data_IF_165291428036
#
_entry.id   IF_165291428036
#
_cell.length_a   1.000
_cell.length_b   1.000
_cell.length_c   1.000
_cell.angle_alpha   90.00
_cell.angle_beta   90.00
_cell.angle_gamma   90.00
#
_symmetry.space_group_name_H-M   'P 1'
#
loop_
_entity.id
_entity.type
_entity.pdbx_description
1 polymer ?
#
# COMPACT_ATOMS: atom_id res chain seq x y z
N UNK A 1 -26.50 -10.18 -9.38
CA UNK A 1 -25.87 -10.87 -10.14
C UNK A 1 -25.75 -12.18 -10.00
N UNK A 2 -26.76 -12.69 -8.54
CA UNK A 2 -26.61 -14.74 -8.23
C UNK A 2 -25.21 -14.59 -7.12
N UNK A 3 -24.38 -13.14 -7.28
CA UNK A 3 -22.95 -13.46 -5.99
C UNK A 3 -23.27 -13.96 -4.24
N UNK A 4 -23.11 -15.00 -4.23
CA UNK A 4 -23.34 -15.43 -2.89
C UNK A 4 -22.31 -14.63 -1.94
N UNK A 5 -21.36 -14.27 -2.05
CA UNK A 5 -19.94 -13.69 -1.60
C UNK A 5 -19.67 -12.00 -2.29
N UNK A 6 -19.04 -10.83 -1.48
CA UNK A 6 -18.51 -10.04 -2.49
C UNK A 6 -17.16 -9.36 -0.98
N UNK A 7 -16.05 -9.58 -1.52
CA UNK A 7 -14.88 -8.37 -0.73
C UNK A 7 -15.14 -6.98 -0.98
N UNK A 8 -15.08 -6.40 -0.14
CA UNK A 8 -15.03 -4.80 0.03
C UNK A 8 -13.39 -4.14 0.14
N UNK A 9 -12.44 -3.58 -0.45
CA UNK A 9 -11.65 -3.56 0.20
C UNK A 9 -10.60 -1.96 -0.61
N UNK A 10 -11.71 -1.21 0.24
CA UNK A 10 -11.12 0.57 -0.14
C UNK A 10 -10.19 1.08 0.36
N UNK A 11 -9.40 1.78 -0.84
CA UNK A 11 -8.17 2.42 -0.96
C UNK A 11 -7.83 2.97 0.24
N UNK A 12 -6.86 2.46 1.39
CA UNK A 12 -6.27 2.49 2.51
C UNK A 12 -7.26 2.97 4.24
N UNK A 13 -8.55 2.14 3.63
CA UNK A 13 -9.75 2.84 4.81
C UNK A 13 -10.52 1.52 4.94
N UNK A 14 -10.81 1.74 5.31
CA UNK A 14 -12.71 0.90 5.52
C UNK A 14 -13.58 1.59 5.78
N UNK A 15 -14.22 1.84 5.28
CA UNK A 15 -15.31 3.03 5.17
C UNK A 15 -16.60 2.71 4.31
N UNK A 16 -16.36 1.58 4.10
CA UNK A 16 -17.64 0.81 3.17
C UNK A 16 -17.92 -0.01 4.03
N UNK A 17 -17.27 -0.37 4.75
CA UNK A 17 -17.28 -1.61 5.93
C UNK A 17 -18.82 -1.55 6.67
N UNK A 18 -19.41 -0.41 7.14
CA UNK A 18 -20.64 0.02 7.84
C UNK A 18 -21.69 -0.83 6.90
N UNK A 19 -21.30 0.22 5.18
CA UNK A 19 -22.52 -0.19 4.17
C UNK A 19 -22.64 -1.62 3.72
N UNK A 20 -21.45 -2.75 3.95
CA UNK A 20 -21.36 -3.59 3.77
C UNK A 20 -22.31 -4.84 4.42
N UNK A 21 -21.87 -4.48 6.17
CA UNK A 21 -23.01 -5.24 6.76
C UNK A 21 -23.81 -4.47 6.86
N UNK A 22 -24.45 -3.35 6.53
CA UNK A 22 -25.71 -3.25 6.17
C UNK A 22 -26.38 -4.16 5.57
N UNK A 23 -26.01 -3.91 4.01
CA UNK A 23 -26.08 -4.97 2.95
C UNK A 23 -26.31 -6.31 3.28
N UNK A 24 -25.25 -6.91 4.07
CA UNK A 24 -25.44 -8.36 4.43
C UNK A 24 -26.96 -8.67 5.56
N UNK A 25 -26.73 -7.77 6.42
CA UNK A 25 -28.28 -7.93 6.88
C UNK A 25 -29.69 -7.88 5.95
N UNK A 26 -29.54 -6.98 5.18
CA UNK A 26 -31.01 -6.36 4.19
C UNK A 26 -31.13 -7.86 3.55
N UNK A 27 -29.69 -8.40 2.81
CA UNK A 27 -30.05 -9.95 2.42
C UNK A 27 -30.39 -10.87 3.33
N UNK A 28 -29.87 -11.37 4.77
CA UNK A 28 -30.41 -11.98 5.58
C UNK A 28 -32.07 -12.04 5.55
N UNK A 29 -32.47 -10.27 5.68
CA UNK A 29 -33.89 -10.32 6.03
C UNK A 29 -34.94 -10.84 4.63
N UNK A 30 -34.05 -10.90 3.92
CA UNK A 30 -34.97 -11.56 2.61
C UNK A 30 -34.66 -12.74 1.90
N UNK A 31 -33.86 -13.32 3.17
CA UNK A 31 -34.09 -15.01 2.88
C UNK A 31 -32.81 -15.31 2.02
N UNK A 32 -31.77 -14.46 1.49
CA UNK A 32 -30.75 -14.27 1.00
C UNK A 32 -29.65 -15.05 1.59
N UNK A 33 -29.02 -15.62 1.13
CA UNK A 33 -27.26 -15.94 1.74
C UNK A 33 -26.42 -15.29 1.26
N UNK A 34 -26.04 -14.35 1.63
CA UNK A 34 -24.65 -13.76 1.56
C UNK A 34 -23.63 -13.71 2.54
N UNK A 35 -22.50 -13.49 2.47
CA UNK A 35 -20.89 -13.40 2.86
C UNK A 35 -20.77 -12.08 2.63
N UNK A 36 -20.22 -11.33 3.03
CA UNK A 36 -19.79 -10.12 3.58
C UNK A 36 -18.25 -10.41 3.31
N UNK A 37 -17.42 -9.97 2.91
CA UNK A 37 -16.13 -10.46 3.16
C UNK A 37 -15.12 -8.94 3.87
N UNK A 38 -14.54 -8.98 4.38
CA UNK A 38 -14.19 -7.94 4.76
C UNK A 38 -12.43 -7.29 4.82
N UNK A 39 -12.28 -6.42 4.38
CA UNK A 39 -10.51 -6.06 3.65
C UNK A 39 -10.66 -4.54 3.36
N UNK A 40 -8.99 -4.38 2.57
CA UNK A 40 -8.40 -3.07 2.82
C UNK A 40 -7.74 -3.25 1.70
N UNK A 41 -7.39 -2.36 0.54
CA UNK A 41 -5.96 -2.32 -0.28
C UNK A 41 -5.70 -1.32 0.30
N UNK A 42 -4.66 -1.71 1.49
CA UNK A 42 -3.20 -0.67 1.86
C UNK A 42 -2.65 -0.22 1.07
N UNK A 43 -1.95 0.96 1.67
CA UNK A 43 -0.61 1.70 1.41
C UNK A 43 0.61 0.68 1.92
N UNK A 44 1.19 0.26 0.85
CA UNK A 44 2.06 -0.50 1.90
C UNK A 44 4.07 0.10 1.13
N UNK A 45 4.57 0.17 2.01
CA UNK A 45 5.83 -0.22 1.74
C UNK A 45 6.91 -0.57 2.90
N UNK A 46 8.04 -0.50 2.30
CA UNK A 46 8.82 -1.68 2.89
C UNK A 46 9.35 -1.35 4.56
N UNK A 47 10.13 -0.48 4.80
CA UNK A 47 10.12 0.67 5.96
C UNK A 47 9.47 1.94 6.05
N UNK A 48 8.80 2.28 7.20
CA UNK A 48 8.50 3.37 7.56
C UNK A 48 9.29 3.81 8.19
N UNK A 49 10.74 3.39 9.00
CA UNK A 49 11.78 4.51 9.35
C UNK A 49 13.09 4.93 8.30
N UNK A 50 13.36 4.22 7.11
CA UNK A 50 13.82 4.38 5.94
C UNK A 50 13.10 5.43 5.27
N UNK A 51 11.82 5.59 5.08
CA UNK A 51 10.84 6.54 5.03
C UNK A 51 10.53 7.58 5.32
N UNK A 52 10.34 8.02 6.56
CA UNK A 52 10.73 9.13 7.21
C UNK A 52 11.80 9.41 7.61
N UNK A 53 13.09 8.74 7.40
CA UNK A 53 15.01 9.95 7.19
C UNK A 53 14.56 10.33 5.56
N UNK A 54 13.83 9.84 4.35
CA UNK A 54 13.98 10.11 3.53
C UNK A 54 13.12 11.28 3.21
N UNK A 55 11.94 11.15 3.66
CA UNK A 55 10.86 12.37 4.24
C UNK A 55 11.34 13.76 5.17
N UNK A 56 12.26 13.62 5.78
CA UNK A 56 12.82 14.65 7.03
C UNK A 56 14.05 15.54 5.48
N UNK A 57 14.70 14.73 4.90
CA UNK A 57 15.37 15.22 4.02
C UNK A 57 14.67 16.00 2.88
N UNK A 58 13.87 15.49 2.22
CA UNK A 58 13.04 16.25 1.30
C UNK A 58 12.33 17.70 2.10
N UNK A 59 11.55 17.17 3.24
CA UNK A 59 11.32 18.61 3.97
C UNK A 59 12.35 19.73 4.20
N UNK A 60 13.49 18.96 4.45
CA UNK A 60 14.68 20.24 4.45
C UNK A 60 15.27 20.68 3.42
N UNK A 61 15.72 20.19 2.13
CA UNK A 61 15.45 20.31 1.03
C UNK A 61 14.63 21.78 0.39
N UNK A 62 13.36 21.05 0.77
CA UNK A 62 12.23 21.97 0.06
C UNK A 62 12.33 23.21 0.82
N UNK A 63 12.85 23.26 2.56
CA UNK A 63 12.56 24.98 3.14
C UNK A 63 14.58 25.32 2.60
N UNK A 64 15.16 24.94 2.21
CA UNK A 64 16.36 25.58 1.80
C UNK A 64 16.01 26.77 0.67
N UNK A 65 15.32 25.84 -0.59
CA UNK A 65 15.62 26.41 -1.67
C UNK A 65 14.39 27.36 -1.76
N UNK A 66 13.66 27.60 -1.02
CA UNK A 66 12.12 28.11 -0.38
C UNK A 66 13.05 29.85 -0.03
N UNK A 67 14.27 29.47 0.70
CA UNK A 67 14.90 30.35 1.37
C UNK A 67 15.88 31.25 0.19
N UNK A 68 16.19 30.13 -0.52
CA UNK A 68 17.43 30.79 -2.16
C UNK A 68 16.20 31.74 -3.02
N UNK A 69 15.25 31.23 -3.39
CA UNK A 69 14.33 32.08 -4.05
C UNK A 69 13.98 32.81 -3.44
N UNK A 70 13.47 33.20 -2.33
CA UNK A 70 12.75 34.22 -1.54
C UNK A 70 14.53 35.57 -1.58
N UNK A 71 15.59 34.60 -1.07
CA UNK A 71 16.93 35.80 -1.55
C UNK A 71 17.19 35.92 -2.81
N UNK A 72 17.04 35.49 -4.02
CA UNK A 72 17.58 35.36 -5.11
C UNK A 72 16.42 36.42 -5.68
N UNK A 73 14.97 37.17 -5.46
CA UNK A 73 14.31 38.04 -6.00
C UNK A 73 15.04 38.67 -6.60
N UNK A 74 15.95 38.83 -7.87
CA UNK A 74 16.61 39.58 -8.67
C UNK A 74 17.70 38.94 -9.98
N UNK A 75 17.95 37.83 -9.62
CA UNK A 75 18.69 37.21 -10.89
C UNK A 75 18.19 35.83 -11.20
N UNK A 76 18.30 35.55 -12.65
CA UNK A 76 17.94 33.95 -13.10
C UNK A 76 19.29 33.95 -13.38
N UNK A 77 20.13 32.64 -13.13
CA UNK A 77 21.32 32.00 -12.83
C UNK A 77 20.62 30.51 -12.40
N UNK A 78 20.63 29.82 -13.75
CA UNK A 78 20.28 28.31 -13.38
C UNK A 78 21.58 27.53 -13.09
N UNK A 79 21.81 26.87 -12.44
CA UNK A 79 22.88 25.90 -12.02
C UNK A 79 21.94 24.47 -11.20
N UNK A 80 21.62 23.80 -12.45
CA UNK A 80 21.12 22.60 -11.83
C UNK A 80 22.25 21.76 -10.52
N UNK A 81 22.18 21.65 -9.62
CA UNK A 81 22.98 20.71 -9.06
C UNK A 81 22.65 19.97 -8.46
N UNK A 82 22.68 18.73 -9.00
CA UNK A 82 21.78 17.12 -8.88
C UNK A 82 22.35 17.21 -7.00
N UNK A 83 21.31 17.40 -6.69
CA UNK A 83 21.37 16.71 -5.37
C UNK A 83 20.86 15.52 -5.09
N UNK A 84 21.16 14.92 -4.49
CA UNK A 84 21.48 13.73 -3.50
C UNK A 84 20.33 13.31 -3.10
N UNK A 85 19.51 14.29 -2.75
CA UNK A 85 17.93 14.37 -1.58
C UNK A 85 17.23 13.62 -2.18
N UNK A 86 16.09 12.92 -1.09
CA UNK A 86 15.01 12.36 -1.58
C UNK A 86 14.12 13.13 -2.58
N UNK A 87 13.56 12.06 -3.52
CA UNK A 87 12.63 13.18 -4.53
C UNK A 87 11.30 12.85 -3.83
N UNK A 88 10.17 13.85 -4.65
CA UNK A 88 9.14 14.19 -4.30
C UNK A 88 8.59 12.47 -4.95
N UNK A 89 8.85 11.86 -5.75
CA UNK A 89 8.34 10.42 -5.90
C UNK A 89 9.18 9.26 -5.21
N UNK A 90 10.06 9.58 -4.36
CA UNK A 90 10.34 8.96 -3.57
C UNK A 90 9.53 8.88 -2.10
N UNK A 91 8.96 9.85 -1.65
CA UNK A 91 8.33 10.53 -0.43
C UNK A 91 6.92 10.09 -0.93
N UNK A 92 6.38 10.10 -2.33
CA UNK A 92 5.27 9.76 -2.34
C UNK A 92 5.03 8.13 -2.93
N UNK A 93 6.06 7.54 -3.15
CA UNK A 93 6.07 5.89 -3.38
C UNK A 93 5.80 4.95 -2.92
N UNK A 94 4.64 3.93 -2.64
CA UNK A 94 3.78 3.12 -2.12
C UNK A 94 3.56 2.04 -3.05
N UNK A 95 3.02 0.72 -2.35
CA UNK A 95 2.89 -0.35 -3.32
C UNK A 95 1.20 -0.31 -3.07
N UNK A 96 0.46 -0.87 -3.56
CA UNK A 96 -0.76 -1.53 -2.56
C UNK A 96 -0.75 -3.11 -2.34
N UNK A 97 -1.64 -3.20 -1.70
CA UNK A 97 -1.22 -4.71 -0.39
C UNK A 97 -3.16 -4.54 -0.60
N UNK A 98 -3.57 -5.87 -1.17
CA UNK A 98 -4.46 -6.49 -0.71
C UNK A 98 -4.40 -7.21 0.65
N UNK A 99 -5.56 -6.78 1.56
CA UNK A 99 -5.70 -7.50 3.09
C UNK A 99 -7.16 -8.02 3.31
N UNK A 100 -7.24 -8.93 3.60
CA UNK A 100 -8.64 -9.63 3.55
C UNK A 100 -9.28 -10.62 5.14
N UNK A 101 -10.04 -10.04 5.88
CA UNK A 101 -10.20 -10.96 7.22
C UNK A 101 -10.41 -12.49 6.97
N UNK A 102 -9.87 -13.25 7.48
CA UNK A 102 -10.50 -14.52 7.35
C UNK A 102 -11.51 -15.09 8.60
N UNK A 103 -11.57 -14.10 9.71
CA UNK A 103 -12.01 -14.24 10.40
C UNK A 103 -12.39 -13.27 12.00
N UNK A 104 -12.93 -13.28 12.93
CA UNK A 104 -12.85 -11.59 13.98
C UNK A 104 -11.90 -11.52 14.24
N UNK A 105 -10.58 -12.36 14.19
CA UNK A 105 -9.03 -11.45 14.93
C UNK A 105 -8.32 -10.63 13.67
N UNK A 106 -8.59 -11.72 12.47
CA UNK A 106 -8.25 -10.77 11.32
C UNK A 106 -8.89 -9.36 10.69
N UNK A 107 -10.11 -9.45 11.02
CA UNK A 107 -10.28 -8.58 11.31
C UNK A 107 -10.65 -6.86 12.31
N UNK A 108 -9.84 -7.38 13.57
CA UNK A 108 -9.62 -6.43 14.18
C UNK A 108 -8.05 -6.21 14.20
N UNK A 109 -7.36 -6.94 13.56
CA UNK A 109 -5.66 -6.80 12.90
C UNK A 109 -5.74 -5.90 11.94
N UNK A 110 -6.72 -5.95 10.93
CA UNK A 110 -7.16 -4.96 10.11
C UNK A 110 -7.14 -3.67 10.30
N UNK A 111 -8.43 -3.55 11.38
CA UNK A 111 -8.73 -2.47 12.28
C UNK A 111 -7.42 -1.65 13.02
N UNK A 112 -6.75 -2.39 13.67
CA UNK A 112 -5.52 -1.99 13.91
C UNK A 112 -4.48 -1.46 12.93
N UNK A 113 -4.10 -2.19 11.56
CA UNK A 113 -3.63 -1.73 10.70
C UNK A 113 -3.80 -0.43 9.90
N UNK A 114 -5.17 -0.34 9.59
CA UNK A 114 -6.11 1.08 9.07
C UNK A 114 -5.44 2.03 10.10
N UNK A 115 -6.07 1.93 11.39
CA UNK A 115 -5.99 2.77 12.70
C UNK A 115 -4.71 3.41 12.98
N UNK A 116 -3.01 2.21 12.79
CA UNK A 116 -2.11 3.08 12.85
C UNK A 116 -1.45 3.69 11.87
N UNK A 117 -2.19 3.29 10.58
CA UNK A 117 -1.94 4.08 9.14
C UNK A 117 -2.21 5.43 9.34
N UNK A 118 -3.16 5.62 9.95
CA UNK A 118 -3.64 7.14 9.83
C UNK A 118 -2.70 8.11 11.12
N UNK A 119 -1.68 7.15 12.07
CA UNK A 119 -1.00 7.97 13.23
C UNK A 119 -0.09 8.96 12.58
N UNK A 120 0.80 9.41 13.40
CA UNK A 120 1.53 10.15 12.71
C UNK A 120 3.00 10.37 11.90
N UNK A 121 3.29 9.15 12.62
CA UNK A 121 4.43 8.39 12.19
C UNK A 121 4.46 7.58 10.54
N UNK A 122 2.97 7.19 9.98
CA UNK A 122 2.81 6.36 9.11
C UNK A 122 2.15 7.36 8.36
N UNK A 123 1.44 8.40 8.26
CA UNK A 123 0.41 8.93 8.12
C UNK A 123 1.46 10.61 7.28
N UNK A 124 1.47 10.44 5.48
CA UNK A 124 1.62 12.06 4.89
C UNK A 124 1.11 11.45 3.87
N UNK A 125 0.00 12.50 3.63
CA UNK A 125 -0.80 12.67 2.37
C UNK A 125 -1.30 11.34 2.51
N UNK A 126 -1.05 9.91 2.49
CA UNK A 126 -1.50 8.84 2.58
C UNK A 126 -1.66 8.12 3.54
N UNK A 127 -1.91 7.03 4.24
CA UNK A 127 -1.72 6.05 5.00
C UNK A 127 -0.95 4.96 4.54
N UNK A 128 0.22 4.93 5.70
CA UNK A 128 1.28 3.88 5.12
C UNK A 128 0.95 2.53 6.12
N UNK A 129 1.38 1.08 5.65
CA UNK A 129 1.82 0.14 6.38
C UNK A 129 3.08 -0.37 6.18
N UNK A 130 3.75 -1.04 6.77
CA UNK A 130 5.20 -1.57 6.22
C UNK A 130 5.28 -3.43 6.82
N UNK A 131 6.72 -3.85 6.95
CA UNK A 131 6.57 -5.42 6.87
C UNK A 131 6.44 -5.78 8.80
N UNK A 132 6.82 -4.27 9.55
CA UNK A 132 6.91 -4.80 11.23
C UNK A 132 5.81 -4.55 11.43
N UNK A 133 4.93 -3.21 11.19
CA UNK A 133 3.42 -3.81 11.44
C UNK A 133 3.03 -4.79 10.94
N UNK A 134 2.62 -4.90 9.90
CA UNK A 134 2.38 -6.49 9.12
C UNK A 134 2.75 -7.80 10.23
N UNK A 135 4.04 -7.84 10.60
CA UNK A 135 4.30 -8.84 11.13
C UNK A 135 3.70 -8.62 12.82
N UNK A 136 3.54 -7.45 13.14
CA UNK A 136 2.96 -7.46 14.55
C UNK A 136 1.36 -7.83 14.54
N UNK A 137 0.95 -7.85 13.21
CA UNK A 137 -0.56 -7.57 13.49
C UNK A 137 -1.23 -8.91 11.98
N UNK A 138 -0.62 -9.76 11.97
CA UNK A 138 -1.06 -10.41 10.14
C UNK A 138 -1.84 -11.80 10.65
N UNK A 139 -2.05 -12.24 12.19
CA UNK A 139 -2.80 -13.10 12.45
C UNK A 139 -4.09 -13.22 11.44
N UNK A 140 -4.69 -14.34 11.19
CA UNK A 140 -6.26 -13.97 10.62
C UNK A 140 -6.25 -13.62 9.51
N UNK A 141 -5.72 -12.66 8.68
CA UNK A 141 -5.43 -12.11 7.28
C UNK A 141 -4.88 -12.65 6.33
N UNK A 142 -5.60 -12.47 5.10
CA UNK A 142 -5.38 -13.16 4.02
C UNK A 142 -4.52 -11.94 3.18
N UNK A 143 -3.38 -11.96 2.72
CA UNK A 143 -2.47 -11.08 1.78
C UNK A 143 -2.63 -11.51 0.33
N UNK A 144 -2.96 -10.43 -0.39
CA UNK A 144 -2.62 -10.66 -1.84
C UNK A 144 -1.47 -9.54 -2.84
N UNK A 145 -0.83 -9.73 -3.60
CA UNK A 145 -0.25 -8.61 -4.11
C UNK A 145 -1.23 -7.69 -4.92
N UNK A 146 -2.14 -7.56 -4.80
CA UNK A 146 -3.00 -6.57 -5.64
C UNK A 146 -2.93 -6.09 -7.41
N UNK A 147 -2.95 -4.92 -7.67
CA UNK A 147 -3.00 -4.81 -9.06
C UNK A 147 -1.45 -4.46 -9.54
N UNK A 148 -1.71 -3.43 -10.18
CA UNK A 148 -0.92 -2.94 -11.50
C UNK A 148 0.19 -1.59 -10.42
N UNK A 149 -0.47 -1.58 -9.43
CA UNK A 149 0.05 -0.69 -8.36
C UNK A 149 0.58 -1.33 -7.40
N UNK A 150 0.81 -2.57 -7.05
CA UNK A 150 0.74 -3.85 -6.16
C UNK A 150 2.12 -3.91 -5.98
N UNK A 151 2.83 -5.05 -5.31
CA UNK A 151 4.03 -5.25 -4.88
C UNK A 151 5.00 -5.96 -6.15
N UNK A 152 4.28 -6.41 -6.74
CA UNK A 152 5.03 -7.26 -7.72
C UNK A 152 4.91 -6.15 -8.92
N UNK A 153 4.25 -5.35 -9.41
CA UNK A 153 4.02 -4.33 -10.54
C UNK A 153 5.23 -4.00 -10.02
N UNK A 154 5.10 -3.40 -8.83
CA UNK A 154 6.38 -2.48 -8.22
C UNK A 154 7.83 -3.05 -8.22
N UNK A 155 8.02 -4.15 -7.85
CA UNK A 155 9.29 -4.87 -8.66
C UNK A 155 9.68 -4.87 -9.92
N UNK A 156 8.59 -4.79 -11.05
CA UNK A 156 8.58 -5.01 -12.28
C UNK A 156 9.02 -3.27 -12.61
N UNK A 157 8.80 -2.51 -12.22
CA UNK A 157 8.81 -1.20 -13.46
C UNK A 157 9.92 -0.49 -11.77
N UNK A 158 10.95 -1.15 -11.27
CA UNK A 158 11.98 -0.22 -10.58
C UNK A 158 12.93 -1.32 -11.08
N UNK A 159 13.13 -2.42 -11.80
CA UNK A 159 13.92 -3.22 -12.33
C UNK A 159 14.22 -3.70 -13.49
N UNK A 160 13.14 -2.89 -14.52
CA UNK A 160 12.94 -3.14 -16.02
C UNK A 160 14.03 -2.95 -16.92
N UNK A 161 14.54 -1.88 -16.40
CA UNK A 161 15.71 -1.20 -17.30
C UNK A 161 16.96 -2.48 -16.96
N UNK A 162 16.76 -3.01 -15.53
CA UNK A 162 18.11 -3.91 -15.39
C UNK A 162 18.09 -5.43 -16.03
N UNK A 163 16.88 -5.65 -16.46
CA UNK A 163 16.54 -6.49 -17.35
C UNK A 163 15.58 -7.75 -16.48
N UNK A 164 15.38 -9.14 -17.16
CA UNK A 164 14.16 -9.94 -16.73
C UNK A 164 14.55 -10.53 -15.65
N UNK A 165 15.86 -11.19 -15.18
CA UNK A 165 16.41 -11.29 -13.82
C UNK A 165 16.24 -10.50 -12.22
N UNK A 166 17.09 -9.60 -12.90
CA UNK A 166 16.46 -8.66 -11.48
C UNK A 166 15.05 -8.27 -11.24
N UNK A 167 14.29 -8.22 -12.44
CA UNK A 167 12.42 -8.13 -11.99
C UNK A 167 12.29 -9.47 -11.01
N UNK A 168 12.77 -10.81 -11.70
CA UNK A 168 12.36 -12.00 -11.18
C UNK A 168 12.98 -11.83 -9.48
N UNK A 169 14.34 -11.07 -9.80
CA UNK A 169 14.88 -11.88 -8.07
C UNK A 169 13.92 -10.85 -7.08
N UNK A 170 13.86 -9.63 -7.39
CA UNK A 170 13.35 -8.61 -6.65
C UNK A 170 11.48 -9.38 -6.48
N UNK A 171 10.77 -9.61 -7.28
CA UNK A 171 9.69 -10.74 -6.78
C UNK A 171 9.95 -12.09 -6.09
N UNK A 172 11.10 -12.69 -6.52
CA UNK A 172 11.30 -14.05 -5.15
C UNK A 172 11.77 -13.33 -3.94
N UNK A 173 11.96 -12.20 -3.86
CA UNK A 173 12.74 -11.43 -2.34
C UNK A 173 11.36 -10.83 -1.85
N UNK A 174 10.55 -10.16 -2.21
CA UNK A 174 9.48 -10.14 -2.08
C UNK A 174 8.39 -11.04 -1.44
N UNK A 175 8.35 -11.86 -2.73
CA UNK A 175 7.13 -13.65 -2.14
C UNK A 175 7.96 -13.72 -0.85
N UNK A 176 9.41 -14.07 -1.02
CA UNK A 176 9.91 -14.92 0.13
C UNK A 176 9.75 -14.09 1.97
N UNK A 177 9.69 -12.50 2.06
CA UNK A 177 9.32 -11.88 2.92
C UNK A 177 8.16 -11.72 3.43
N UNK A 178 6.98 -11.73 2.55
CA UNK A 178 5.40 -11.82 2.54
C UNK A 178 5.22 -13.29 3.31
N UNK A 179 5.57 -14.55 2.48
CA UNK A 179 5.39 -16.28 3.21
C UNK A 179 6.11 -16.03 4.47
N UNK A 180 6.94 -15.49 4.83
CA UNK A 180 7.56 -15.67 6.07
C UNK A 180 6.75 -14.54 7.43
N UNK A 181 5.79 -13.48 6.69
CA UNK A 181 4.84 -13.15 7.29
C UNK A 181 3.44 -13.84 7.34
N UNK A 182 2.62 -14.36 6.51
CA UNK A 182 1.86 -14.76 6.07
C UNK A 182 1.66 -16.38 5.43
N UNK A 183 2.52 -16.85 5.21
CA UNK A 183 2.51 -18.24 4.80
C UNK A 183 1.84 -18.72 3.97
N UNK A 184 0.88 -19.70 4.12
CA UNK A 184 0.05 -20.21 3.31
C UNK A 184 -1.40 -19.05 2.74
N UNK A 185 -1.13 -18.28 2.94
CA UNK A 185 -1.90 -17.17 3.90
C UNK A 185 -1.74 -15.83 2.44
N UNK A 186 -0.24 -15.92 1.89
CA UNK A 186 0.08 -15.24 0.57
C UNK A 186 -0.66 -15.71 -0.22
N UNK A 187 -0.93 -14.56 -1.52
CA UNK A 187 -1.32 -15.03 -2.36
C UNK A 187 -0.84 -14.03 -3.54
N UNK A 188 -0.38 -14.73 -4.96
CA UNK A 188 -0.65 -13.65 -6.06
C UNK A 188 -1.49 -13.55 -6.70
N UNK A 189 -2.06 -11.73 -7.08
CA UNK A 189 -3.30 -11.66 -7.85
C UNK A 189 -2.87 -11.59 -9.05
N UNK A 190 -4.00 -12.15 -9.64
CA UNK A 190 -4.15 -11.53 -11.32
C UNK A 190 -5.49 -10.79 -11.75
N UNK A 191 -5.40 -10.25 -12.67
CA UNK A 191 -6.34 -9.45 -12.65
C UNK A 191 -6.58 -9.29 -14.38
N UNK A 192 -7.70 -9.60 -15.03
CA UNK A 192 -8.33 -9.65 -16.00
C UNK A 192 -8.89 -8.48 -16.37
N UNK A 193 -8.25 -7.14 -16.62
CA UNK A 193 -8.98 -5.96 -16.82
C UNK A 193 -8.51 -5.30 -18.58
N UNK A 194 -8.31 -6.50 -19.27
CA UNK A 194 -7.74 -6.10 -20.28
C UNK A 194 -6.78 -4.42 -20.64
N UNK A 195 -6.10 -4.52 -19.87
CA UNK A 195 -4.94 -3.73 -19.82
C UNK A 195 -3.79 -3.79 -20.37
N UNK A 196 -3.18 -3.50 -21.57
CA UNK A 196 -2.25 -4.04 -22.42
C UNK A 196 -0.83 -4.55 -21.69
N UNK A 197 -0.75 -3.50 -20.77
CA UNK A 197 0.09 -4.02 -19.82
C UNK A 197 0.42 -4.18 -18.12
N UNK A 198 -0.72 -5.42 -18.70
CA UNK A 198 -1.00 -6.22 -17.86
C UNK A 198 -1.08 -7.97 -18.24
#
# INVERSE_FOLDING_TARGET
NGSEALALTDHGNMNGFAYQVLHAKRMKKQGKNFKPIFGVEAYFIESIDDWREKLEEYKADKVKSKQIDNARSGTTVENEAESKSATKHDINRKRHLVLVAMNQTGLNNIFKLVSTSYSGDYFYRKPRIDFELLKEHNEGIIAMSACLGGVYAGCYWENREQGEEAVLQCMREMTCKMLNIFGDRWYGELQWNGIQEQ
#
